data_IF_312136549025
#
_entry.id   IF_312136549025
#
_cell.length_a   1.000
_cell.length_b   1.000
_cell.length_c   1.000
_cell.angle_alpha   90.00
_cell.angle_beta   90.00
_cell.angle_gamma   90.00
#
_symmetry.space_group_name_H-M   'P 1'
#
loop_
_entity.id
_entity.type
_entity.pdbx_description
1 polymer ?
#
# COMPACT_ATOMS: atom_id res chain seq x y z
N UNK A 1 -26.19 -46.45 -15.53
CA UNK A 1 -27.56 -44.85 -16.11
C UNK A 1 -27.89 -44.44 -14.76
N UNK A 2 -27.36 -44.40 -13.66
CA UNK A 2 -27.69 -43.62 -12.60
C UNK A 2 -26.74 -42.01 -12.25
N UNK A 3 -24.93 -42.95 -12.87
CA UNK A 3 -24.22 -41.62 -12.63
C UNK A 3 -24.07 -40.04 -13.60
N UNK A 4 -24.73 -40.62 -14.53
CA UNK A 4 -24.98 -39.51 -16.20
C UNK A 4 -26.54 -38.90 -15.82
N UNK A 5 -27.28 -39.53 -15.44
CA UNK A 5 -28.88 -38.86 -15.40
C UNK A 5 -28.34 -37.76 -14.06
N UNK A 6 -27.32 -37.96 -12.97
CA UNK A 6 -27.06 -37.16 -11.62
C UNK A 6 -25.92 -36.49 -12.30
N UNK A 7 -25.22 -36.26 -12.93
CA UNK A 7 -24.51 -35.49 -14.01
C UNK A 7 -25.26 -33.94 -14.83
N UNK A 8 -25.89 -34.61 -15.21
CA UNK A 8 -27.07 -33.38 -16.40
C UNK A 8 -28.01 -32.69 -14.81
N UNK A 9 -28.49 -33.66 -13.84
CA UNK A 9 -29.06 -33.22 -13.17
C UNK A 9 -28.24 -31.54 -12.15
N UNK A 10 -27.26 -31.90 -11.88
CA UNK A 10 -26.48 -31.02 -10.81
C UNK A 10 -25.55 -29.66 -11.81
N UNK A 11 -25.55 -30.19 -13.28
CA UNK A 11 -24.98 -29.54 -14.37
C UNK A 11 -26.32 -28.28 -14.55
N UNK A 12 -27.49 -28.96 -14.78
CA UNK A 12 -28.63 -27.79 -14.89
C UNK A 12 -29.19 -27.08 -13.47
N UNK A 13 -28.85 -27.86 -12.16
CA UNK A 13 -28.88 -27.09 -11.47
C UNK A 13 -28.30 -25.67 -10.70
N UNK A 14 -26.95 -25.66 -11.19
CA UNK A 14 -26.03 -25.01 -11.34
C UNK A 14 -26.07 -23.70 -12.36
N UNK A 15 -26.45 -24.24 -14.01
CA UNK A 15 -26.69 -22.96 -14.26
C UNK A 15 -28.29 -22.40 -14.23
N UNK A 16 -29.31 -23.17 -13.62
CA UNK A 16 -30.63 -22.38 -12.81
C UNK A 16 -30.38 -21.32 -12.03
N UNK A 17 -29.29 -22.21 -11.33
CA UNK A 17 -28.39 -20.52 -9.97
C UNK A 17 -28.33 -19.10 -10.74
N UNK A 18 -27.01 -19.34 -11.30
CA UNK A 18 -26.58 -18.26 -11.95
C UNK A 18 -27.78 -17.37 -12.59
N UNK A 19 -29.03 -18.12 -13.41
CA UNK A 19 -29.79 -17.04 -13.97
C UNK A 19 -30.85 -16.44 -12.96
N UNK A 20 -31.34 -17.41 -11.73
CA UNK A 20 -31.60 -16.63 -10.69
C UNK A 20 -31.24 -15.59 -9.97
N UNK A 21 -29.67 -15.44 -9.98
CA UNK A 21 -28.77 -14.48 -9.66
C UNK A 21 -29.26 -13.77 -10.46
N UNK A 22 -28.97 -13.49 -11.26
CA UNK A 22 -29.17 -12.53 -12.71
C UNK A 22 -30.30 -11.74 -12.36
N UNK A 23 -31.62 -12.52 -12.86
CA UNK A 23 -32.68 -11.66 -12.61
C UNK A 23 -34.09 -12.45 -12.05
N UNK A 24 -33.82 -13.52 -11.35
CA UNK A 24 -34.75 -14.38 -11.13
C UNK A 24 -35.30 -13.75 -9.54
N UNK A 25 -36.13 -14.71 -8.78
CA UNK A 25 -37.19 -14.18 -7.60
C UNK A 25 -36.41 -15.10 -6.75
N UNK A 26 -36.84 -14.55 -4.82
CA UNK A 26 -36.82 -14.91 -4.03
C UNK A 26 -37.00 -17.13 -4.13
N UNK A 27 -38.31 -16.98 -4.79
CA UNK A 27 -38.94 -17.69 -5.07
C UNK A 27 -38.11 -19.00 -5.72
N UNK A 28 -37.50 -18.60 -7.06
CA UNK A 28 -36.81 -19.46 -8.13
C UNK A 28 -35.69 -19.61 -7.38
N UNK A 29 -35.05 -18.92 -6.39
CA UNK A 29 -33.50 -19.80 -6.10
C UNK A 29 -33.98 -20.34 -4.65
N UNK A 30 -35.38 -20.32 -3.96
CA UNK A 30 -35.35 -21.23 -2.92
C UNK A 30 -35.63 -22.42 -3.47
N UNK A 31 -35.90 -22.44 -4.71
CA UNK A 31 -36.23 -24.12 -5.34
C UNK A 31 -35.00 -24.63 -5.95
N UNK A 32 -33.86 -24.07 -5.50
CA UNK A 32 -32.63 -24.61 -5.89
C UNK A 32 -31.69 -24.75 -4.46
N UNK A 33 -32.25 -24.31 -3.57
CA UNK A 33 -31.08 -23.93 -2.59
C UNK A 33 -31.28 -24.91 -1.37
N UNK A 34 -30.70 -25.80 -0.47
CA UNK A 34 -30.87 -26.41 0.26
C UNK A 34 -31.36 -26.01 1.71
N UNK A 35 -32.21 -26.58 2.84
CA UNK A 35 -32.03 -25.70 3.43
C UNK A 35 -30.91 -25.22 4.75
N UNK A 36 -30.27 -26.21 4.64
CA UNK A 36 -28.66 -26.37 5.29
C UNK A 36 -27.83 -26.07 4.37
N UNK A 37 -27.91 -25.26 3.35
CA UNK A 37 -26.84 -24.47 2.12
C UNK A 37 -26.28 -23.78 3.25
N UNK A 38 -24.92 -23.57 2.56
CA UNK A 38 -24.05 -22.82 3.33
C UNK A 38 -23.55 -22.08 2.16
N UNK A 39 -23.03 -20.88 2.14
CA UNK A 39 -22.35 -19.61 1.05
C UNK A 39 -21.07 -19.52 2.41
N UNK A 40 -19.79 -20.37 1.56
CA UNK A 40 -18.20 -19.38 2.21
C UNK A 40 -18.07 -18.04 1.77
N UNK A 41 -18.65 -17.59 0.99
CA UNK A 41 -18.27 -16.50 0.03
C UNK A 41 -18.75 -15.46 0.72
N UNK A 42 -20.47 -15.70 1.97
CA UNK A 42 -21.28 -14.75 2.42
C UNK A 42 -20.62 -13.59 3.36
N UNK A 43 -18.62 -14.65 4.31
CA UNK A 43 -18.21 -13.27 4.94
C UNK A 43 -18.42 -12.05 4.88
N UNK A 44 -17.83 -11.59 3.69
CA UNK A 44 -18.03 -10.26 3.05
C UNK A 44 -18.88 -9.47 3.02
N UNK A 45 -20.50 -10.21 2.70
CA UNK A 45 -21.51 -9.62 2.72
C UNK A 45 -22.35 -9.18 3.94
N UNK A 46 -23.86 -8.20 3.86
CA UNK A 46 -24.13 -8.70 5.05
C UNK A 46 -24.64 -9.69 5.99
N UNK A 47 -24.97 -9.46 7.28
CA UNK A 47 -25.41 -10.25 7.95
C UNK A 47 -26.20 -11.26 7.53
N UNK A 48 -27.02 -11.00 6.63
CA UNK A 48 -28.50 -11.89 6.49
C UNK A 48 -27.81 -12.56 5.61
N UNK A 49 -26.75 -12.69 4.91
CA UNK A 49 -26.41 -13.18 3.75
C UNK A 49 -25.83 -14.60 4.13
N UNK A 50 -25.27 -14.68 5.56
CA UNK A 50 -24.72 -15.83 6.60
C UNK A 50 -25.76 -17.03 6.95
N UNK A 51 -26.78 -16.43 6.99
CA UNK A 51 -27.86 -17.36 7.12
C UNK A 51 -27.80 -18.40 6.21
N UNK A 52 -28.00 -20.00 6.92
CA UNK A 52 -27.71 -20.85 6.04
C UNK A 52 -28.96 -20.92 5.29
N UNK A 53 -29.25 -21.91 4.39
CA UNK A 53 -30.48 -21.66 3.36
C UNK A 53 -30.70 -20.51 2.69
N UNK A 54 -32.32 -21.16 2.10
CA UNK A 54 -32.36 -20.27 0.59
C UNK A 54 -32.14 -18.59 0.90
N UNK A 55 -32.59 -18.36 2.41
CA UNK A 55 -32.85 -16.80 2.80
C UNK A 55 -31.02 -16.27 2.63
N UNK A 56 -30.02 -16.71 3.14
CA UNK A 56 -28.96 -16.23 3.09
C UNK A 56 -28.39 -16.27 1.54
N UNK A 57 -28.62 -16.87 0.63
CA UNK A 57 -28.14 -16.89 -0.85
C UNK A 57 -29.31 -15.73 -1.20
N UNK A 58 -30.54 -15.78 -0.91
CA UNK A 58 -31.05 -14.56 -1.79
C UNK A 58 -30.80 -13.46 -0.84
N UNK A 59 -30.18 -13.17 0.17
CA UNK A 59 -29.45 -11.90 0.92
C UNK A 59 -28.00 -11.55 0.27
N UNK A 60 -27.65 -12.79 -0.30
CA UNK A 60 -25.98 -12.50 -0.89
C UNK A 60 -26.49 -11.77 -2.46
N UNK A 61 -27.99 -12.17 -3.17
CA UNK A 61 -28.20 -12.10 -4.35
C UNK A 61 -28.58 -10.64 -4.53
N UNK A 62 -29.48 -9.85 -3.27
CA UNK A 62 -30.09 -9.26 -3.31
C UNK A 62 -29.03 -7.71 -3.26
N UNK A 63 -27.94 -8.34 -2.19
CA UNK A 63 -26.56 -7.55 -1.90
C UNK A 63 -25.81 -7.27 -3.57
N UNK A 64 -25.61 -8.09 -4.00
CA UNK A 64 -24.98 -7.93 -5.22
C UNK A 64 -25.55 -7.51 -6.19
N UNK A 65 -27.54 -7.43 -6.72
CA UNK A 65 -28.12 -6.66 -7.31
C UNK A 65 -28.40 -5.28 -7.10
N UNK A 66 -28.20 -4.70 -5.44
CA UNK A 66 -27.93 -3.78 -5.10
C UNK A 66 -26.80 -2.61 -5.20
N UNK A 67 -26.04 -3.23 -5.13
CA UNK A 67 -24.76 -2.55 -5.66
C UNK A 67 -25.09 -2.21 -7.43
N UNK A 68 -25.14 -3.44 -8.24
CA UNK A 68 -24.75 -3.72 -10.05
C UNK A 68 -26.40 -4.26 -10.68
N UNK A 69 -26.18 -3.27 -11.43
CA UNK A 69 -27.00 -3.60 -12.56
C UNK A 69 -27.17 -4.42 -13.54
N UNK A 70 -27.67 -4.81 -14.77
CA UNK A 70 -27.95 -6.02 -16.00
C UNK A 70 -26.26 -6.77 -15.57
N UNK A 71 -26.50 -7.37 -14.22
CA UNK A 71 -26.15 -8.69 -13.54
C UNK A 71 -26.02 -9.80 -14.76
N UNK A 72 -25.16 -9.77 -15.66
CA UNK A 72 -24.82 -11.05 -16.00
C UNK A 72 -24.13 -12.48 -16.26
N UNK A 73 -23.90 -13.55 -16.00
CA UNK A 73 -23.03 -14.60 -16.17
C UNK A 73 -22.65 -15.38 -17.61
N UNK A 74 -22.00 -15.28 -18.44
CA UNK A 74 -21.57 -16.44 -19.89
C UNK A 74 -20.85 -17.46 -18.72
N UNK A 75 -21.18 -18.71 -18.99
CA UNK A 75 -21.12 -19.67 -18.32
C UNK A 75 -19.92 -20.98 -19.33
N UNK A 76 -18.70 -20.47 -19.03
CA UNK A 76 -17.57 -21.06 -20.21
C UNK A 76 -17.30 -22.78 -19.97
N UNK A 77 -17.18 -22.85 -18.83
CA UNK A 77 -16.75 -24.31 -18.63
C UNK A 77 -18.32 -25.02 -17.43
N UNK A 78 -18.44 -26.12 -17.30
CA UNK A 78 -19.05 -26.82 -16.18
C UNK A 78 -18.61 -28.12 -16.09
N UNK A 79 -17.93 -28.25 -15.36
CA UNK A 79 -17.32 -29.36 -14.91
C UNK A 79 -18.23 -30.45 -13.69
N UNK A 80 -18.74 -31.32 -13.73
CA UNK A 80 -19.19 -32.28 -12.70
C UNK A 80 -18.83 -33.52 -12.40
N UNK A 81 -18.65 -33.60 -11.25
CA UNK A 81 -18.15 -35.03 -10.78
C UNK A 81 -18.94 -35.44 -9.29
N UNK A 82 -20.23 -36.07 -10.08
CA UNK A 82 -21.16 -36.93 -9.12
C UNK A 82 -22.06 -35.37 -8.35
N UNK A 83 -21.49 -35.37 -6.91
CA UNK A 83 -22.29 -34.19 -6.15
C UNK A 83 -21.70 -32.53 -6.13
N UNK A 84 -20.23 -32.60 -6.52
CA UNK A 84 -19.47 -31.58 -7.14
C UNK A 84 -19.49 -30.95 -8.35
N UNK A 85 -19.25 -29.64 -8.69
CA UNK A 85 -19.59 -29.12 -9.53
C UNK A 85 -18.74 -27.51 -9.27
N UNK A 86 -17.88 -27.89 -10.65
CA UNK A 86 -16.94 -26.40 -10.87
C UNK A 86 -17.68 -25.59 -12.06
N UNK A 87 -17.85 -24.47 -11.90
CA UNK A 87 -18.36 -23.54 -13.21
C UNK A 87 -17.54 -22.43 -13.16
N UNK A 88 -16.75 -22.30 -14.29
CA UNK A 88 -15.95 -21.10 -15.10
C UNK A 88 -16.52 -19.94 -15.80
N UNK A 89 -16.46 -19.15 -15.62
CA UNK A 89 -17.81 -17.74 -15.71
C UNK A 89 -17.04 -16.62 -15.64
N UNK A 90 -17.48 -15.74 -16.62
CA UNK A 90 -17.37 -14.27 -16.82
C UNK A 90 -18.74 -13.41 -15.99
N UNK A 91 -18.05 -12.81 -14.70
CA UNK A 91 -19.33 -11.89 -14.12
C UNK A 91 -19.67 -10.75 -14.60
N UNK A 92 -20.41 -10.61 -15.84
CA UNK A 92 -20.57 -8.80 -16.32
C UNK A 92 -21.81 -7.77 -15.92
N UNK A 93 -21.69 -6.56 -16.18
CA UNK A 93 -22.85 -5.72 -15.30
C UNK A 93 -22.33 -4.27 -15.74
N UNK A 94 -23.08 -3.15 -14.73
CA UNK A 94 -22.76 -2.41 -14.45
C UNK A 94 -22.87 -1.43 -12.80
N UNK A 95 -21.99 -0.95 -12.30
CA UNK A 95 -22.01 -0.11 -10.76
C UNK A 95 -22.65 0.86 -11.00
N UNK A 96 -23.92 0.77 -10.23
CA UNK A 96 -25.12 1.72 -10.12
C UNK A 96 -25.62 2.18 -8.71
N UNK A 97 -25.22 1.19 -7.94
CA UNK A 97 -25.89 1.52 -6.85
C UNK A 97 -24.21 1.29 -5.55
N UNK A 98 -25.01 1.29 -4.24
CA UNK A 98 -23.49 1.68 -3.14
C UNK A 98 -23.55 0.40 -3.31
N UNK A 99 -22.09 -0.19 -3.37
CA UNK A 99 -21.98 -1.74 -2.94
C UNK A 99 -21.20 -1.62 -1.24
N UNK A 100 -21.48 -2.17 -0.21
CA UNK A 100 -21.07 -2.33 0.92
C UNK A 100 -19.72 -3.42 0.86
N UNK A 101 -19.26 -3.21 1.84
CA UNK A 101 -18.30 -4.81 2.42
C UNK A 101 -18.66 -4.60 4.00
N UNK A 102 -19.18 -5.95 4.51
CA UNK A 102 -18.87 -6.04 6.01
C UNK A 102 -18.12 -6.71 6.87
N UNK A 103 -17.57 -6.57 7.67
CA UNK A 103 -16.80 -7.33 8.51
C UNK A 103 -17.31 -8.02 9.43
N UNK A 104 -16.49 -9.41 10.12
CA UNK A 104 -17.25 -10.13 10.87
C UNK A 104 -18.15 -10.05 11.73
N UNK A 105 -17.88 -8.81 12.18
CA UNK A 105 -19.05 -8.52 13.35
C UNK A 105 -20.44 -8.23 12.74
N UNK A 106 -20.46 -8.09 11.59
CA UNK A 106 -21.49 -7.50 10.75
C UNK A 106 -21.51 -6.06 10.57
N UNK A 107 -20.43 -5.31 10.90
CA UNK A 107 -20.31 -4.33 10.54
C UNK A 107 -19.84 -3.40 9.28
N UNK A 108 -20.18 -2.47 8.94
CA UNK A 108 -19.61 -1.96 7.53
C UNK A 108 -18.79 -1.25 7.15
N UNK A 109 -17.91 -2.16 6.59
CA UNK A 109 -16.05 -1.82 7.11
C UNK A 109 -15.70 -1.04 5.70
N UNK A 110 -16.34 -0.91 4.52
CA UNK A 110 -16.19 0.03 2.94
C UNK A 110 -17.31 0.28 2.38
N UNK A 111 -17.99 1.17 2.21
CA UNK A 111 -18.75 1.48 0.60
C UNK A 111 -17.95 2.11 -0.57
N UNK A 112 -18.50 1.73 -1.33
CA UNK A 112 -18.20 2.10 -2.73
C UNK A 112 -19.38 2.92 -3.57
N UNK A 113 -19.36 3.62 -3.42
CA UNK A 113 -20.36 4.85 -4.54
C UNK A 113 -20.39 4.15 -5.64
N UNK A 114 -21.44 4.26 -6.04
CA UNK A 114 -21.98 3.91 -7.49
C UNK A 114 -21.10 4.70 -8.82
N UNK A 115 -20.57 3.84 -9.58
CA UNK A 115 -19.92 4.62 -10.46
C UNK A 115 -20.55 5.07 -11.97
N UNK A 116 -21.11 3.62 -12.20
CA UNK A 116 -21.68 3.84 -13.73
C UNK A 116 -21.15 3.18 -14.76
N UNK A 117 -19.88 2.67 -14.33
CA UNK A 117 -18.99 1.79 -15.39
C UNK A 117 -19.87 0.73 -15.47
N UNK A 118 -19.05 0.00 -16.78
CA UNK A 118 -19.64 -1.47 -16.87
C UNK A 118 -18.30 -2.38 -16.22
N UNK A 119 -18.53 -3.46 -16.23
CA UNK A 119 -17.54 -4.76 -15.98
C UNK A 119 -17.58 -5.90 -16.41
N UNK A 120 -16.43 -6.45 -16.43
CA UNK A 120 -16.76 -8.16 -16.93
C UNK A 120 -15.12 -8.41 -16.22
N UNK A 121 -15.67 -9.77 -15.54
CA UNK A 121 -14.37 -10.22 -14.79
C UNK A 121 -14.64 -11.94 -14.84
N UNK A 122 -13.57 -12.59 -15.09
CA UNK A 122 -13.43 -13.82 -14.53
C UNK A 122 -13.62 -14.59 -13.25
N UNK A 123 -14.31 -15.61 -12.75
CA UNK A 123 -14.75 -16.01 -11.94
C UNK A 123 -14.75 -17.97 -11.61
N UNK A 124 -14.23 -18.78 -11.05
CA UNK A 124 -14.39 -19.86 -10.66
C UNK A 124 -15.65 -19.72 -9.27
N UNK A 125 -16.60 -21.16 -9.71
CA UNK A 125 -17.28 -21.15 -8.43
C UNK A 125 -17.74 -22.27 -8.79
N UNK A 126 -17.47 -23.25 -6.73
CA UNK A 126 -17.26 -24.48 -6.91
C UNK A 126 -18.99 -24.74 -5.79
N UNK A 127 -19.67 -25.51 -6.16
CA UNK A 127 -20.81 -26.41 -5.64
C UNK A 127 -21.15 -27.39 -5.03
N UNK A 128 -21.61 -28.44 -4.04
CA UNK A 128 -22.00 -29.59 -4.12
C UNK A 128 -23.25 -29.39 -3.87
N UNK A 129 -24.02 -30.80 -4.21
CA UNK A 129 -24.77 -31.13 -4.11
C UNK A 129 -25.61 -31.95 -2.79
N UNK A 130 -26.57 -31.97 -2.36
CA UNK A 130 -27.34 -33.04 -1.49
C UNK A 130 -28.56 -32.92 -1.85
N UNK A 131 -29.54 -34.21 -1.82
CA UNK A 131 -31.32 -33.69 -2.32
C UNK A 131 -31.26 -33.54 -3.73
N UNK A 132 -30.72 -33.28 -4.50
CA UNK A 132 -31.09 -32.51 -5.60
C UNK A 132 -30.88 -30.74 -5.51
N UNK A 133 -30.21 -30.68 -4.61
CA UNK A 133 -30.48 -28.97 -3.93
C UNK A 133 -29.18 -28.30 -3.98
N UNK A 134 -28.70 -27.28 -4.18
CA UNK A 134 -27.35 -26.97 -3.80
C UNK A 134 -26.96 -26.60 -2.33
N UNK A 135 -26.04 -27.31 -1.65
CA UNK A 135 -25.72 -27.61 -0.01
C UNK A 135 -24.45 -26.66 0.19
N UNK A 136 -23.69 -26.38 -0.81
CA UNK A 136 -22.30 -25.56 -0.13
C UNK A 136 -21.93 -24.78 -1.96
N UNK A 137 -21.17 -24.08 -1.19
CA UNK A 137 -20.70 -23.06 -2.45
C UNK A 137 -19.68 -22.10 -1.79
N UNK A 138 -18.21 -21.95 -2.83
CA UNK A 138 -16.98 -21.54 -2.39
C UNK A 138 -16.90 -20.97 -4.07
N UNK A 139 -15.63 -20.23 -4.00
CA UNK A 139 -14.95 -19.14 -5.13
C UNK A 139 -14.02 -18.70 -5.25
N UNK A 140 -13.59 -19.06 -6.33
CA UNK A 140 -12.26 -17.70 -6.36
C UNK A 140 -12.48 -16.82 -7.61
N UNK A 141 -12.35 -15.45 -7.06
CA UNK A 141 -13.20 -14.15 -7.82
C UNK A 141 -11.81 -13.18 -8.38
N UNK A 142 -11.74 -12.71 -9.39
CA UNK A 142 -11.10 -11.47 -9.71
C UNK A 142 -11.67 -10.28 -9.16
N UNK A 143 -11.49 -10.36 -7.91
CA UNK A 143 -12.05 -8.89 -7.30
C UNK A 143 -11.27 -7.61 -7.41
N UNK A 144 -9.98 -7.77 -7.41
CA UNK A 144 -9.11 -7.04 -8.08
C UNK A 144 -9.64 -6.45 -9.09
N UNK A 145 -9.67 -7.00 -10.60
CA UNK A 145 -9.93 -6.80 -11.57
C UNK A 145 -11.15 -6.13 -11.75
N UNK A 146 -12.29 -6.57 -11.14
CA UNK A 146 -13.53 -5.69 -10.76
C UNK A 146 -13.24 -4.38 -9.87
N UNK A 147 -12.37 -4.36 -8.56
CA UNK A 147 -11.97 -2.78 -8.10
C UNK A 147 -11.32 -2.28 -9.53
N UNK A 148 -10.26 -2.78 -10.25
CA UNK A 148 -9.70 -1.93 -11.20
C UNK A 148 -10.97 -1.08 -12.58
N UNK A 149 -11.55 -2.40 -12.95
CA UNK A 149 -12.55 -1.34 -13.88
C UNK A 149 -13.81 -0.64 -13.63
N UNK A 150 -14.07 -0.87 -11.97
CA UNK A 150 -14.80 -0.07 -11.53
C UNK A 150 -14.16 1.31 -10.73
N UNK A 151 -12.96 1.47 -10.95
CA UNK A 151 -11.89 2.37 -10.11
C UNK A 151 -12.20 3.20 -9.14
N UNK A 152 -12.20 1.36 -8.17
CA UNK A 152 -11.79 1.32 -6.71
C UNK A 152 -10.70 1.19 -6.59
N UNK A 153 -9.84 0.91 -6.96
CA UNK A 153 -8.80 1.56 -7.44
C UNK A 153 -7.86 2.70 -7.67
N UNK A 154 -8.06 3.26 -6.68
CA UNK A 154 -6.91 4.75 -7.01
C UNK A 154 -5.82 4.46 -8.38
N UNK A 155 -6.19 5.11 -9.36
CA UNK A 155 -5.55 5.18 -10.44
C UNK A 155 -4.20 5.64 -10.28
N UNK A 156 -2.98 4.97 -10.74
CA UNK A 156 -1.84 5.78 -10.11
C UNK A 156 -2.11 7.32 -11.34
N UNK A 157 -2.07 8.24 -10.32
CA UNK A 157 -2.54 9.57 -10.99
C UNK A 157 -3.59 10.04 -10.68
N UNK A 158 -4.38 10.01 -9.72
CA UNK A 158 -6.19 11.14 -9.73
C UNK A 158 -6.12 12.21 -8.90
N UNK A 159 -4.92 12.79 -10.06
CA UNK A 159 -4.77 14.54 -9.65
C UNK A 159 -4.58 15.36 -10.78
N UNK A 160 -4.73 16.23 -11.47
CA UNK A 160 -4.62 17.03 -12.10
C UNK A 160 -3.94 16.36 -12.96
N UNK A 161 -3.33 17.06 -13.95
CA UNK A 161 -2.08 16.71 -14.90
C UNK A 161 -0.97 16.45 -13.86
N UNK A 162 -0.40 15.64 -14.44
CA UNK A 162 1.13 14.43 -13.40
C UNK A 162 1.69 15.78 -13.56
N UNK A 163 2.31 16.07 -11.85
CA UNK A 163 3.45 17.27 -11.92
C UNK A 163 4.44 16.66 -13.12
N UNK A 164 4.99 17.37 -13.84
CA UNK A 164 6.42 17.46 -14.91
C UNK A 164 7.57 16.88 -13.87
N UNK A 165 8.43 16.00 -14.16
CA UNK A 165 9.94 16.15 -13.24
C UNK A 165 10.16 17.81 -13.88
N UNK A 166 11.27 18.26 -12.52
CA UNK A 166 11.74 19.60 -12.80
C UNK A 166 13.42 19.28 -12.58
N UNK A 167 14.01 19.99 -13.02
CA UNK A 167 15.76 19.45 -12.15
C UNK A 167 16.12 21.15 -11.66
N UNK A 168 16.88 20.89 -10.57
CA UNK A 168 17.38 21.99 -10.07
C UNK A 168 19.10 21.65 -9.68
N UNK A 169 20.01 22.75 -9.92
CA UNK A 169 21.11 22.97 -9.76
C UNK A 169 21.03 23.37 -7.90
N UNK A 170 21.33 22.49 -7.20
CA UNK A 170 21.66 23.05 -6.32
C UNK A 170 23.26 22.80 -5.25
N UNK A 171 24.31 22.90 -6.15
CA UNK A 171 25.29 23.33 -6.29
C UNK A 171 26.61 22.56 -6.63
N UNK A 172 26.31 21.73 -5.69
CA UNK A 172 27.27 20.37 -5.79
C UNK A 172 26.68 19.03 -6.29
N UNK A 173 24.86 19.19 -6.80
CA UNK A 173 24.70 18.16 -7.28
C UNK A 173 23.23 18.99 -8.25
N UNK A 174 22.77 17.93 -9.16
CA UNK A 174 21.76 18.34 -9.85
C UNK A 174 20.35 17.51 -9.06
N UNK A 175 19.15 18.03 -8.68
CA UNK A 175 18.36 17.03 -8.25
C UNK A 175 16.72 17.32 -9.19
N UNK A 176 16.56 16.13 -9.18
CA UNK A 176 14.95 15.78 -9.86
C UNK A 176 14.04 15.52 -8.68
N UNK A 177 12.91 16.65 -8.82
CA UNK A 177 11.91 16.34 -8.17
C UNK A 177 11.14 17.22 -8.77
N UNK A 178 9.34 16.89 -8.32
CA UNK A 178 8.26 17.59 -8.61
C UNK A 178 7.57 18.25 -7.86
N UNK A 179 6.85 19.01 -8.15
CA UNK A 179 6.24 20.00 -7.18
C UNK A 179 4.64 20.50 -7.85
N UNK A 180 3.90 20.51 -6.31
CA UNK A 180 2.33 20.90 -6.62
C UNK A 180 2.02 22.25 -6.04
N UNK A 181 1.22 22.72 -6.24
CA UNK A 181 0.64 23.87 -5.44
C UNK A 181 1.43 25.15 -5.02
N UNK A 182 2.20 25.15 -6.30
CA UNK A 182 3.55 26.10 -5.74
C UNK A 182 3.11 27.20 -5.10
N UNK A 183 1.85 27.67 -5.15
CA UNK A 183 0.95 29.02 -4.63
C UNK A 183 0.44 28.67 -3.59
N UNK A 184 0.55 27.95 -2.70
CA UNK A 184 -0.53 27.36 -1.61
C UNK A 184 0.15 27.98 -0.85
N UNK A 185 -0.45 28.57 0.08
CA UNK A 185 -0.18 29.03 1.38
C UNK A 185 0.43 28.52 2.34
N UNK A 186 1.08 28.84 3.78
CA UNK A 186 1.86 28.14 4.40
C UNK A 186 3.03 27.40 4.49
N UNK A 187 3.79 26.31 5.10
CA UNK A 187 4.56 25.40 4.82
C UNK A 187 4.67 24.64 3.74
N UNK A 188 5.79 24.29 2.84
CA UNK A 188 5.93 23.34 1.92
C UNK A 188 5.90 22.13 2.42
N UNK A 189 5.70 20.98 2.27
CA UNK A 189 5.98 19.66 2.49
C UNK A 189 6.70 19.26 1.23
N UNK A 190 8.03 18.84 1.52
CA UNK A 190 9.03 18.17 1.40
C UNK A 190 8.85 16.44 1.42
N UNK A 191 8.17 15.83 0.33
CA UNK A 191 8.51 13.89 0.34
C UNK A 191 10.06 13.20 0.20
N UNK A 192 10.63 12.73 1.31
CA UNK A 192 12.02 12.96 0.87
C UNK A 192 12.54 11.13 1.20
N UNK A 193 12.62 10.19 0.32
CA UNK A 193 12.48 9.00 0.26
C UNK A 193 13.34 8.70 1.03
N UNK A 194 12.95 7.39 1.50
CA UNK A 194 14.27 6.45 1.85
C UNK A 194 15.11 5.60 0.93
N UNK A 195 16.31 4.94 1.14
CA UNK A 195 17.36 4.65 0.35
C UNK A 195 16.29 3.28 -0.74
N UNK A 196 17.85 2.70 -1.35
CA UNK A 196 17.08 1.82 -2.12
C UNK A 196 16.58 2.51 -3.29
N UNK A 197 15.38 3.33 -3.55
CA UNK A 197 14.44 4.01 -4.77
C UNK A 197 14.04 5.03 -4.34
N UNK A 198 13.86 5.70 -5.88
CA UNK A 198 13.62 7.33 -5.54
C UNK A 198 11.77 7.23 -5.71
N UNK A 199 11.44 6.18 -5.78
CA UNK A 199 9.73 6.00 -6.10
C UNK A 199 8.93 5.82 -5.07
N UNK A 200 9.43 5.81 -3.96
CA UNK A 200 8.44 5.28 -2.32
C UNK A 200 7.68 6.25 -2.59
N UNK A 201 7.75 7.33 -2.68
CA UNK A 201 6.67 8.88 -2.44
C UNK A 201 5.59 8.64 -3.40
N UNK A 202 6.19 8.02 -4.82
CA UNK A 202 4.81 8.63 -5.83
C UNK A 202 3.61 8.57 -5.32
N UNK A 203 3.67 7.22 -4.98
CA UNK A 203 1.93 7.54 -4.92
C UNK A 203 1.18 7.83 -3.52
N UNK A 204 1.92 8.51 -2.89
CA UNK A 204 1.41 9.43 -1.79
C UNK A 204 1.78 10.97 -2.32
N UNK A 205 2.51 11.24 -3.07
CA UNK A 205 2.35 12.36 -4.00
C UNK A 205 1.30 12.53 -4.30
N UNK A 206 0.37 11.66 -5.14
CA UNK A 206 -0.49 11.92 -6.23
C UNK A 206 -1.87 11.75 -4.96
N UNK A 207 -2.11 11.81 -3.95
CA UNK A 207 -3.17 11.39 -2.54
C UNK A 207 -3.90 13.00 -2.82
N UNK A 208 -5.13 12.83 -2.95
CA UNK A 208 -6.14 14.01 -2.77
C UNK A 208 -6.05 14.96 -1.53
N UNK A 209 -5.49 14.33 -0.09
CA UNK A 209 -5.25 14.35 0.75
C UNK A 209 -4.29 15.89 1.26
N UNK A 210 -3.40 15.78 -0.08
CA UNK A 210 -2.46 16.88 -0.18
C UNK A 210 -2.69 18.05 -0.73
N UNK A 211 -4.03 18.00 -1.10
CA UNK A 211 -4.71 19.07 -2.03
C UNK A 211 -4.66 20.08 -1.04
N UNK A 212 -4.37 21.23 -1.71
CA UNK A 212 -4.29 22.73 -0.74
C UNK A 212 -2.49 22.91 -0.69
N UNK A 213 -2.06 22.25 -0.68
CA UNK A 213 -0.62 22.06 0.39
C UNK A 213 0.45 22.05 -0.74
N UNK A 214 1.75 23.20 -0.32
CA UNK A 214 2.51 22.94 -1.32
C UNK A 214 2.82 21.97 -1.45
N UNK A 215 3.25 21.06 -2.20
CA UNK A 215 4.33 19.71 -2.01
C UNK A 215 5.45 19.74 -3.05
N UNK A 216 6.64 19.44 -2.50
CA UNK A 216 7.57 18.91 -3.37
C UNK A 216 8.26 17.23 -2.86
N UNK A 217 8.47 16.36 -3.78
CA UNK A 217 8.64 15.20 -3.63
C UNK A 217 10.28 15.39 -4.67
N UNK A 218 11.25 14.80 -3.94
CA UNK A 218 12.71 14.42 -4.33
C UNK A 218 13.05 13.35 -4.58
N UNK A 219 14.34 13.01 -5.76
CA UNK A 219 15.14 12.20 -5.66
C UNK A 219 16.16 12.64 -5.09
N UNK A 220 16.42 12.18 -3.75
CA UNK A 220 18.54 12.45 -3.50
C UNK A 220 18.98 12.21 -4.68
N UNK A 221 20.39 13.01 -4.42
CA UNK A 221 21.74 12.79 -5.17
C UNK A 221 21.66 11.21 -5.09
N UNK A 222 22.31 10.36 -5.84
CA UNK A 222 22.49 9.05 -5.98
C UNK A 222 21.56 8.64 -6.46
N UNK A 223 20.16 8.82 -6.96
CA UNK A 223 18.77 7.99 -7.21
C UNK A 223 17.74 8.54 -8.36
N UNK A 224 17.44 7.66 -8.59
CA UNK A 224 16.34 8.20 -10.16
C UNK A 224 17.03 9.17 -10.94
N UNK A 225 16.25 10.20 -11.67
CA UNK A 225 17.18 11.33 -12.42
C UNK A 225 18.28 12.45 -11.97
N UNK A 226 18.29 12.05 -11.00
CA UNK A 226 19.51 13.28 -10.04
C UNK A 226 20.68 12.93 -10.00
N UNK A 227 21.84 13.71 -9.79
CA UNK A 227 23.11 13.61 -10.22
C UNK A 227 23.93 11.92 -9.21
N UNK A 228 24.05 11.24 -9.99
CA UNK A 228 25.32 10.07 -8.58
C UNK A 228 26.13 10.91 -8.75
N UNK A 229 26.44 11.00 -7.19
CA UNK A 229 28.05 11.50 -6.37
C UNK A 229 29.07 11.21 -6.96
N UNK A 230 30.11 11.50 -6.97
CA UNK A 230 31.40 11.08 -7.11
C UNK A 230 32.44 10.91 -6.11
N UNK A 231 31.83 11.01 -4.75
CA UNK A 231 32.38 10.51 -3.49
C UNK A 231 31.13 10.50 -2.59
N UNK A 232 31.55 9.22 -1.58
CA UNK A 232 30.42 9.39 -0.42
C UNK A 232 29.80 10.85 -0.20
N UNK A 233 27.98 10.66 0.26
CA UNK A 233 27.68 12.32 0.65
C UNK A 233 27.07 11.56 2.01
N UNK A 234 27.43 12.35 2.97
CA UNK A 234 27.29 12.35 4.68
C UNK A 234 25.51 12.63 4.25
N UNK A 235 24.83 12.24 5.15
CA UNK A 235 23.56 13.09 5.89
C UNK A 235 23.27 14.15 5.66
N UNK A 236 24.17 14.82 6.38
CA UNK A 236 24.66 16.36 6.50
C UNK A 236 24.76 17.16 4.62
N UNK A 237 25.58 16.07 4.02
CA UNK A 237 25.44 16.68 2.49
C UNK A 237 24.08 16.36 1.89
N UNK A 238 23.41 15.50 2.32
CA UNK A 238 21.95 15.34 1.89
C UNK A 238 21.07 16.59 2.12
N UNK A 239 20.99 16.45 3.48
CA UNK A 239 20.48 17.67 4.00
C UNK A 239 20.37 18.98 3.17
N UNK A 240 21.47 19.49 3.47
CA UNK A 240 21.72 20.63 2.75
C UNK A 240 21.26 21.01 1.36
N UNK A 241 21.48 19.73 0.31
CA UNK A 241 21.15 19.17 -0.50
C UNK A 241 19.64 20.03 -0.62
N UNK A 242 19.02 18.71 -0.09
CA UNK A 242 17.59 19.19 -0.10
C UNK A 242 17.12 20.59 0.37
N UNK A 243 17.50 21.23 1.33
CA UNK A 243 17.43 22.29 1.99
C UNK A 243 17.74 23.31 1.12
N UNK A 244 18.88 23.69 0.01
CA UNK A 244 19.08 24.19 -1.00
C UNK A 244 18.00 23.91 -2.35
N UNK A 245 17.12 22.97 -1.96
CA UNK A 245 16.50 22.31 -3.35
C UNK A 245 14.92 23.51 -2.81
N UNK A 246 14.70 23.36 -1.77
CA UNK A 246 13.78 24.07 -0.89
C UNK A 246 14.02 25.75 -1.35
N UNK A 247 15.51 26.30 -0.68
CA UNK A 247 15.39 27.57 -0.90
C UNK A 247 15.44 28.21 -2.25
N UNK A 248 15.77 27.21 -3.28
CA UNK A 248 16.01 27.59 -4.40
C UNK A 248 14.54 27.62 -5.27
N UNK A 249 13.45 27.17 -4.34
CA UNK A 249 12.10 27.46 -4.78
C UNK A 249 11.66 28.41 -4.33
N UNK A 250 12.14 29.09 -3.49
CA UNK A 250 11.39 30.27 -2.28
C UNK A 250 10.86 29.67 -1.44
N UNK A 251 11.23 28.84 -1.03
CA UNK A 251 10.62 28.28 -0.02
C UNK A 251 10.95 28.50 1.85
N UNK A 252 10.43 29.56 2.40
CA UNK A 252 11.15 29.63 3.70
C UNK A 252 10.43 28.97 4.69
N UNK A 253 10.08 28.33 4.72
CA UNK A 253 9.26 26.97 5.94
C UNK A 253 8.81 25.57 5.64
N UNK A 254 9.51 25.09 5.71
CA UNK A 254 8.85 23.48 5.42
C UNK A 254 8.38 22.35 6.42
N UNK A 255 7.78 21.66 6.37
CA UNK A 255 7.46 20.20 6.60
C UNK A 255 8.32 18.82 6.08
N UNK A 256 9.20 18.43 6.90
CA UNK A 256 10.20 17.72 6.27
C UNK A 256 9.40 16.22 6.51
N UNK A 257 8.84 15.26 5.43
CA UNK A 257 8.20 13.98 5.71
C UNK A 257 9.24 13.08 5.30
N UNK A 258 10.08 12.14 5.86
CA UNK A 258 11.32 11.16 5.98
C UNK A 258 11.02 10.07 5.81
N UNK A 259 11.20 8.77 5.49
CA UNK A 259 10.87 7.74 4.85
C UNK A 259 12.43 7.13 5.52
N UNK A 260 12.39 5.86 6.53
CA UNK A 260 13.84 5.51 6.95
C UNK A 260 15.05 6.54 7.06
N UNK A 261 16.33 5.99 6.22
CA UNK A 261 17.16 6.78 6.03
C UNK A 261 16.91 8.49 5.99
N UNK A 262 15.69 8.92 5.09
CA UNK A 262 15.62 10.29 4.61
C UNK A 262 15.14 11.03 6.52
N UNK A 263 14.44 9.99 7.71
CA UNK A 263 13.82 10.50 8.78
C UNK A 263 14.90 10.88 9.60
N UNK A 264 16.12 10.47 9.85
CA UNK A 264 17.39 10.66 9.95
C UNK A 264 18.38 12.13 9.42
N UNK A 265 18.44 12.10 7.72
CA UNK A 265 18.62 13.34 7.01
C UNK A 265 17.65 14.45 7.75
N UNK A 266 16.26 14.33 7.59
CA UNK A 266 15.36 15.44 7.90
C UNK A 266 15.43 16.09 9.52
N UNK A 267 15.91 14.99 10.63
CA UNK A 267 16.65 15.50 11.74
C UNK A 267 17.80 16.12 11.35
N UNK A 268 19.15 15.95 10.45
CA UNK A 268 20.23 16.49 10.18
C UNK A 268 19.97 17.91 9.55
N UNK A 269 18.88 18.33 9.02
CA UNK A 269 17.91 19.02 8.49
C UNK A 269 17.37 20.29 9.65
N UNK A 270 16.71 19.69 10.05
CA UNK A 270 16.20 20.31 11.37
C UNK A 270 17.44 20.88 12.25
N UNK A 271 18.63 20.04 12.34
CA UNK A 271 19.08 21.04 13.38
C UNK A 271 19.87 22.11 12.32
N UNK A 272 20.52 21.80 10.94
CA UNK A 272 21.13 22.53 10.39
C UNK A 272 20.15 24.25 10.17
N UNK A 273 19.19 23.97 9.79
CA UNK A 273 18.22 25.04 9.51
C UNK A 273 17.29 25.48 10.22
N UNK A 274 16.89 25.38 11.43
CA UNK A 274 15.83 25.58 11.93
C UNK A 274 15.05 25.85 12.06
N UNK A 275 15.22 27.38 10.65
CA UNK A 275 14.28 28.47 10.59
C UNK A 275 13.47 28.08 9.15
N UNK A 276 14.40 27.20 8.60
CA UNK A 276 13.57 26.71 7.10
C UNK A 276 12.61 24.95 7.56
N UNK A 277 12.99 24.28 8.32
CA UNK A 277 12.61 23.13 8.78
C UNK A 277 11.91 23.37 10.30
N UNK A 278 10.70 23.94 10.12
CA UNK A 278 9.12 24.01 10.83
C UNK A 278 8.80 22.38 11.61
N UNK A 279 8.78 21.96 10.97
CA UNK A 279 8.11 20.34 11.28
C UNK A 279 8.77 18.99 10.23
N UNK A 280 8.24 18.16 11.39
CA UNK A 280 9.37 17.03 10.92
C UNK A 280 7.99 15.47 11.27
N UNK A 281 7.61 14.50 10.28
CA UNK A 281 7.04 13.94 10.10
C UNK A 281 8.06 12.62 9.79
N UNK A 282 8.62 11.46 10.62
CA UNK A 282 9.83 10.66 10.67
C UNK A 282 8.63 9.59 10.25
N UNK A 283 8.90 8.64 9.30
CA UNK A 283 8.38 7.24 9.35
C UNK A 283 9.06 6.40 9.28
N UNK A 284 9.22 5.51 10.23
CA UNK A 284 10.50 4.37 10.84
C UNK A 284 11.62 5.33 10.89
N UNK A 285 12.04 6.17 11.24
CA UNK A 285 13.49 6.39 11.42
C UNK A 285 14.40 5.34 12.52
N UNK A 286 15.26 5.37 11.93
CA UNK A 286 16.68 4.22 12.15
C UNK A 286 17.76 5.14 12.55
N UNK A 287 18.13 5.97 13.85
CA UNK A 287 18.88 6.46 14.58
C UNK A 287 19.98 5.62 15.14
N UNK A 288 20.80 4.96 14.76
CA UNK A 288 21.91 3.89 14.92
C UNK A 288 20.38 2.86 15.96
N UNK A 289 20.63 2.27 15.39
CA UNK A 289 20.07 0.82 15.48
C UNK A 289 20.52 0.09 16.75
N UNK A 290 20.43 0.53 17.77
CA UNK A 290 20.98 -0.17 19.24
C UNK A 290 19.78 -1.13 20.42
N UNK A 291 20.13 -2.58 20.48
CA UNK A 291 19.15 -2.93 21.36
C UNK A 291 19.00 -4.29 20.73
N UNK A 292 18.46 -5.10 21.41
CA UNK A 292 18.33 -6.62 21.44
C UNK A 292 17.66 -7.08 20.07
N UNK A 293 16.65 -6.25 19.49
CA UNK A 293 16.06 -6.53 18.29
C UNK A 293 17.07 -5.57 16.75
N UNK A 294 17.56 -5.22 16.98
CA UNK A 294 18.39 -4.23 16.16
C UNK A 294 19.54 -5.27 16.04
N UNK A 295 20.25 -5.63 16.78
CA UNK A 295 21.19 -7.11 16.95
C UNK A 295 20.46 -8.13 16.31
N UNK A 296 19.81 -8.89 16.48
CA UNK A 296 18.90 -9.85 15.57
C UNK A 296 18.84 -9.33 14.22
N UNK A 297 18.35 -7.69 13.48
CA UNK A 297 18.07 -7.37 12.23
C UNK A 297 19.10 -7.55 11.50
N UNK A 298 20.40 -6.89 12.37
CA UNK A 298 21.30 -7.01 11.92
C UNK A 298 22.17 -8.73 11.36
N UNK A 299 22.11 -9.53 12.37
CA UNK A 299 22.28 -10.54 12.14
C UNK A 299 21.73 -11.51 11.04
N UNK A 300 20.36 -11.55 11.18
CA UNK A 300 19.62 -11.73 9.80
C UNK A 300 19.28 -11.52 8.64
N UNK A 301 19.82 -10.23 8.81
CA UNK A 301 19.34 -9.20 7.46
C UNK A 301 20.79 -8.62 7.00
N UNK A 302 21.11 -7.54 7.58
CA UNK A 302 22.48 -6.96 7.39
C UNK A 302 23.51 -7.87 6.62
N UNK A 303 23.77 -9.06 7.92
CA UNK A 303 25.11 -9.86 7.65
C UNK A 303 24.93 -10.60 6.53
N UNK A 304 24.04 -11.00 5.96
CA UNK A 304 24.00 -11.43 4.75
C UNK A 304 24.28 -10.63 3.35
N UNK A 305 22.76 -9.53 3.74
CA UNK A 305 23.22 -8.72 2.41
C UNK A 305 24.78 -8.08 2.53
N UNK A 306 25.38 -7.89 3.61
CA UNK A 306 26.73 -7.03 3.51
C UNK A 306 27.85 -8.42 2.77
N UNK A 307 27.67 -9.98 2.72
CA UNK A 307 27.94 -11.02 2.19
C UNK A 307 27.83 -11.17 0.83
N UNK A 308 26.45 -10.84 0.45
CA UNK A 308 26.45 -10.78 -0.46
C UNK A 308 26.71 -9.42 -1.33
N UNK A 309 27.26 -8.62 -0.84
CA UNK A 309 28.18 -7.26 -1.22
C UNK A 309 29.36 -7.90 -1.62
N UNK A 310 29.68 -8.37 -0.69
CA UNK A 310 31.23 -8.82 -0.67
C UNK A 310 31.42 -9.38 -1.97
N UNK A 311 30.24 -10.51 -2.26
CA UNK A 311 30.88 -11.55 -3.24
C UNK A 311 29.95 -10.51 -4.56
N UNK A 312 30.39 -9.71 -4.65
CA UNK A 312 29.76 -8.41 -5.76
C UNK A 312 28.30 -8.53 -6.20
N UNK A 313 27.31 -9.15 -5.59
CA UNK A 313 26.20 -9.67 -6.26
C UNK A 313 25.15 -8.09 -5.03
N UNK A 314 25.00 -7.21 -5.72
CA UNK A 314 23.72 -6.25 -5.68
C UNK A 314 22.48 -6.62 -5.53
N UNK A 315 22.32 -7.25 -6.76
CA UNK A 315 20.96 -7.46 -6.45
C UNK A 315 20.29 -8.54 -5.65
N UNK A 316 21.06 -9.70 -5.61
CA UNK A 316 20.85 -10.10 -4.74
C UNK A 316 21.13 -9.67 -2.75
N UNK A 317 21.68 -8.78 -2.58
CA UNK A 317 21.53 -7.73 -1.59
C UNK A 317 21.06 -6.86 -1.40
N UNK A 318 20.29 -6.60 -2.21
CA UNK A 318 18.88 -5.64 -2.64
C UNK A 318 17.54 -6.61 -1.96
N UNK A 319 17.26 -7.41 -2.59
CA UNK A 319 16.61 -8.32 -2.68
C UNK A 319 16.53 -8.99 -1.30
N UNK A 320 17.31 -9.66 -0.73
CA UNK A 320 17.64 -9.85 0.75
C UNK A 320 17.48 -8.56 1.86
N UNK A 321 17.78 -7.51 1.26
CA UNK A 321 17.11 -6.56 2.34
C UNK A 321 16.35 -5.73 2.29
N UNK A 322 15.46 -5.63 1.20
CA UNK A 322 13.86 -5.39 0.71
C UNK A 322 13.09 -6.50 1.47
N UNK A 323 13.44 -7.68 1.50
CA UNK A 323 12.62 -9.03 2.06
C UNK A 323 12.56 -8.54 3.31
N UNK A 324 13.58 -8.30 4.07
CA UNK A 324 13.87 -8.18 5.32
C UNK A 324 13.13 -7.30 6.07
N UNK A 325 13.21 -5.90 5.75
CA UNK A 325 12.37 -4.74 5.95
C UNK A 325 11.40 -4.64 5.40
N UNK A 326 10.73 -4.62 4.27
CA UNK A 326 9.30 -4.60 3.74
C UNK A 326 8.59 -5.26 3.36
N UNK A 327 9.17 -7.14 3.78
CA UNK A 327 8.56 -8.28 3.40
C UNK A 327 8.55 -8.77 2.25
N UNK A 328 7.67 -10.10 2.36
CA UNK A 328 8.19 -11.02 1.08
C UNK A 328 7.62 -10.83 -0.33
N UNK A 329 6.32 -9.71 0.34
CA UNK A 329 5.68 -9.53 -0.75
C UNK A 329 6.04 -8.21 -1.38
N UNK A 330 7.07 -7.77 -1.36
CA UNK A 330 7.40 -6.19 -1.70
C UNK A 330 7.50 -5.92 -3.25
N UNK A 331 8.11 -7.20 -4.01
CA UNK A 331 7.92 -6.88 -5.80
C UNK A 331 6.65 -6.79 -5.95
N UNK A 332 6.06 -7.31 -5.80
CA UNK A 332 4.15 -7.32 -5.84
C UNK A 332 3.66 -5.91 -5.88
N UNK A 333 4.22 -5.20 -4.55
CA UNK A 333 3.55 -4.18 -3.90
C UNK A 333 4.25 -3.23 -5.28
N UNK A 334 5.83 -3.45 -5.19
CA UNK A 334 6.04 -2.45 -6.60
C UNK A 334 5.66 -2.61 -7.59
N UNK A 335 5.02 -3.51 -8.04
CA UNK A 335 4.22 -3.66 -9.59
C UNK A 335 3.15 -3.21 -9.44
N UNK A 336 2.32 -3.64 -8.62
CA UNK A 336 1.21 -3.17 -8.07
C UNK A 336 0.60 -1.62 -7.96
N UNK A 337 1.48 -0.74 -8.20
CA UNK A 337 1.73 0.73 -7.30
C UNK A 337 2.39 1.92 -8.18
N UNK A 338 3.60 0.97 -8.75
CA UNK A 338 4.22 2.37 -9.82
C UNK A 338 4.75 0.83 -11.10
N UNK A 339 4.35 0.19 -11.13
CA UNK A 339 4.10 -0.86 -12.70
C UNK A 339 5.33 -2.02 -12.87
N UNK A 340 4.99 -2.81 -13.72
CA UNK A 340 5.72 -4.62 -13.82
C UNK A 340 7.41 -3.76 -13.83
N UNK A 341 7.88 -2.79 -14.44
CA UNK A 341 9.48 -2.59 -14.31
C UNK A 341 9.75 -2.20 -13.40
N UNK A 342 8.73 -2.14 -11.68
CA UNK A 342 9.29 -1.03 -11.20
C UNK A 342 10.45 -2.08 -10.21
N UNK A 343 10.64 -3.57 -10.03
CA UNK A 343 11.18 -3.82 -9.71
C UNK A 343 12.76 -3.71 -10.14
N UNK A 344 12.75 -3.69 -11.74
CA UNK A 344 13.85 -3.43 -12.35
C UNK A 344 14.74 -1.90 -12.22
N UNK A 345 13.91 -1.14 -11.87
CA UNK A 345 14.11 0.02 -11.61
C UNK A 345 14.81 0.58 -10.32
N UNK A 346 14.45 -0.15 -9.32
CA UNK A 346 14.72 -0.29 -7.60
C UNK A 346 16.25 -1.53 -8.09
N UNK A 347 16.36 -2.29 -8.56
CA UNK A 347 17.60 -2.81 -8.79
C UNK A 347 18.50 -1.77 -8.97
N UNK A 348 18.49 -0.98 -10.27
CA UNK A 348 19.00 -0.12 -10.25
C UNK A 348 19.63 0.75 -9.69
N UNK A 349 19.07 1.56 -9.28
CA UNK A 349 19.09 2.70 -7.73
C UNK A 349 19.89 2.13 -6.64
N UNK A 350 19.36 0.35 -5.82
CA UNK A 350 19.74 0.13 -5.26
C UNK A 350 21.27 -0.06 -4.60
N UNK A 351 22.18 0.32 -5.69
CA UNK A 351 23.49 0.24 -5.93
C UNK A 351 24.12 1.33 -4.85
N UNK A 352 23.32 2.45 -5.00
CA UNK A 352 23.96 3.33 -4.24
C UNK A 352 23.75 3.58 -2.94
N UNK A 353 22.69 3.15 -2.23
CA UNK A 353 21.96 2.82 -0.81
C UNK A 353 23.32 1.97 -0.10
N UNK A 354 23.29 0.73 -1.07
CA UNK A 354 24.28 -0.59 -0.50
C UNK A 354 25.85 -0.01 -0.20
N UNK A 355 26.13 0.60 -1.23
CA UNK A 355 27.87 0.68 -1.33
C UNK A 355 28.16 1.81 -0.73
N UNK A 356 27.24 2.83 -0.09
CA UNK A 356 27.54 4.19 0.05
C UNK A 356 26.59 5.08 1.17
N UNK A 357 25.16 4.93 1.01
CA UNK A 357 24.21 5.50 1.99
C UNK A 357 24.27 4.98 3.40
N UNK A 358 24.12 3.49 3.29
CA UNK A 358 24.07 2.63 4.16
C UNK A 358 25.00 2.91 5.35
N UNK A 359 26.27 2.88 5.21
CA UNK A 359 27.10 3.23 5.62
C UNK A 359 27.06 4.84 6.57
N UNK A 360 26.98 5.65 5.31
CA UNK A 360 26.67 6.50 5.72
C UNK A 360 25.93 7.28 7.25
N UNK A 361 24.89 6.32 7.18
CA UNK A 361 23.67 6.51 7.84
C UNK A 361 23.52 5.48 9.55
N UNK A 362 24.41 4.08 9.16
CA UNK A 362 24.35 3.40 9.92
C UNK A 362 25.59 3.13 11.16
N UNK A 363 26.36 3.99 10.33
CA UNK A 363 28.09 3.91 10.84
C UNK A 363 28.29 5.30 11.46
N UNK A 364 28.69 6.31 10.35
CA UNK A 364 29.21 7.72 10.65
C UNK A 364 28.09 8.43 11.36
N UNK A 365 26.83 8.73 10.75
CA UNK A 365 26.19 9.76 11.79
C UNK A 365 26.26 9.30 13.13
N UNK A 366 26.13 10.42 13.79
CA UNK A 366 25.85 10.05 15.01
C UNK A 366 24.61 11.51 15.30
N UNK A 367 23.32 10.46 15.99
CA UNK A 367 22.63 11.67 17.12
C UNK A 367 22.35 11.02 18.21
N UNK A 368 22.13 11.41 19.14
CA UNK A 368 21.97 11.68 20.79
C UNK A 368 21.01 12.26 21.29
N UNK A 369 20.49 11.76 22.39
CA UNK A 369 20.00 12.84 23.28
C UNK A 369 20.17 14.93 23.18
N UNK A 370 21.42 14.26 23.02
CA UNK A 370 21.84 16.22 23.52
C UNK A 370 21.72 16.96 22.47
N UNK A 371 21.80 16.11 21.04
CA UNK A 371 20.96 16.69 19.33
C UNK A 371 20.03 16.06 19.53
N UNK A 372 19.14 15.65 19.86
CA UNK A 372 17.78 15.50 20.02
C UNK A 372 17.46 16.95 20.68
N UNK A 373 17.97 17.32 21.66
CA UNK A 373 16.93 18.34 22.61
C UNK A 373 17.06 19.27 21.84
N UNK A 374 17.92 19.53 20.83
CA UNK A 374 18.24 21.04 20.22
C UNK A 374 17.03 21.35 18.79
N UNK A 375 16.72 19.73 18.87
CA UNK A 375 15.44 20.13 17.67
C UNK A 375 14.19 20.66 17.64
N UNK A 376 14.01 22.26 16.96
CA UNK A 376 13.01 23.00 17.48
C UNK A 376 11.74 22.61 16.68
N UNK A 377 11.94 21.88 15.80
CA UNK A 377 10.65 21.21 14.69
C UNK A 377 9.65 20.56 15.53
N UNK A 378 8.56 20.67 15.09
CA UNK A 378 7.42 20.16 15.52
C UNK A 378 7.41 18.43 14.72
N UNK A 379 7.31 17.46 15.98
CA UNK A 379 8.10 16.14 15.13
C UNK A 379 7.02 14.83 15.68
N UNK A 380 6.56 14.35 14.39
CA UNK A 380 5.40 13.14 14.63
C UNK A 380 6.19 12.09 14.07
N UNK A 381 6.45 11.23 15.06
CA UNK A 381 7.33 9.95 14.93
C UNK A 381 6.07 8.89 14.48
N UNK A 382 6.73 8.01 12.99
CA UNK A 382 5.14 7.11 12.51
C UNK A 382 6.19 5.63 12.66
N UNK A 383 5.09 4.75 13.39
CA UNK A 383 5.79 3.56 13.04
C UNK A 383 4.49 2.61 12.45
N UNK A 384 5.19 1.98 11.98
CA UNK A 384 4.04 -0.01 11.44
C UNK A 384 3.90 -0.50 12.23
N UNK A 385 2.42 -0.87 12.40
CA UNK A 385 2.07 -1.92 13.52
C UNK A 385 2.62 -3.20 13.14
N UNK A 386 2.49 -3.40 11.48
CA UNK A 386 3.25 -4.82 10.83
C UNK A 386 4.55 -4.77 11.09
N UNK A 387 5.86 -3.69 11.67
CA UNK A 387 7.12 -3.63 11.89
C UNK A 387 7.55 -3.97 12.99
N UNK A 388 6.43 -3.75 13.82
CA UNK A 388 6.65 -4.37 15.24
C UNK A 388 6.69 -5.90 15.71
N UNK A 389 6.35 -6.33 14.17
CA UNK A 389 6.46 -8.00 14.23
C UNK A 389 7.14 -9.02 13.12
N UNK A 390 7.73 -7.58 12.25
CA UNK A 390 8.43 -8.50 11.37
C UNK A 390 9.93 -7.77 11.21
N UNK A 391 10.19 -6.46 11.81
CA UNK A 391 11.17 -5.75 11.87
C UNK A 391 10.78 -4.55 12.87
N UNK A 392 11.40 -5.33 14.41
CA UNK A 392 11.28 -4.54 15.60
C UNK A 392 12.18 -3.44 16.26
N UNK A 393 12.85 -3.67 15.37
CA UNK A 393 14.28 -2.73 15.05
C UNK A 393 13.72 -1.11 15.05
N UNK A 394 12.64 -0.87 14.29
CA UNK A 394 11.75 0.26 13.90
C UNK A 394 11.25 0.41 14.61
N UNK A 395 10.54 0.40 15.88
CA UNK A 395 9.96 0.10 16.55
C UNK A 395 10.32 1.01 17.92
N UNK A 396 11.88 -0.29 18.23
CA UNK A 396 12.65 0.37 19.25
C UNK A 396 13.07 1.92 19.01
N UNK A 397 13.34 1.90 17.45
CA UNK A 397 13.94 3.63 16.81
C UNK A 397 13.55 4.79 17.74
N UNK A 398 11.67 4.08 17.12
CA UNK A 398 10.80 4.91 17.15
C UNK A 398 10.66 5.18 18.98
N UNK A 399 10.38 4.25 19.69
CA UNK A 399 10.38 4.42 21.15
C UNK A 399 12.07 5.31 21.82
N UNK A 400 12.87 5.15 21.34
CA UNK A 400 14.19 5.84 21.69
C UNK A 400 14.25 7.48 21.51
N UNK A 401 13.79 7.48 19.84
CA UNK A 401 13.57 8.78 19.41
C UNK A 401 12.61 9.67 20.56
N UNK A 402 11.24 8.99 20.95
CA UNK A 402 10.30 9.47 21.93
C UNK A 402 10.70 9.78 23.10
N UNK A 403 11.12 9.43 23.56
CA UNK A 403 12.58 8.94 25.02
C UNK A 403 13.53 10.43 24.75
N UNK A 404 14.28 10.67 24.00
CA UNK A 404 14.98 11.70 23.86
C UNK A 404 14.25 13.04 23.03
N UNK A 405 13.11 13.08 22.52
CA UNK A 405 12.06 14.15 22.19
C UNK A 405 10.94 14.22 22.65
N UNK A 406 10.98 14.43 23.99
CA UNK A 406 9.31 14.44 24.89
C UNK A 406 8.17 15.17 24.33
N UNK A 407 8.79 16.12 23.44
CA UNK A 407 7.83 16.98 22.75
C UNK A 407 6.96 16.62 21.46
N UNK A 408 7.46 15.25 21.12
CA UNK A 408 7.00 14.93 19.62
C UNK A 408 5.69 13.84 19.77
N UNK A 409 5.40 13.92 19.26
CA UNK A 409 3.81 12.51 19.18
C UNK A 409 4.23 11.65 18.44
N UNK A 410 3.91 10.44 18.92
CA UNK A 410 3.89 9.21 18.05
C UNK A 410 2.94 8.52 17.98
N UNK A 411 2.64 7.69 16.46
CA UNK A 411 1.33 6.94 15.80
C UNK A 411 2.01 5.79 15.65
N UNK A 412 1.29 4.83 15.74
CA UNK A 412 1.21 3.83 14.81
C UNK A 412 0.04 3.49 14.22
N UNK A 413 0.01 3.11 12.65
CA UNK A 413 0.09 2.81 11.30
C UNK A 413 -0.60 1.81 11.36
N UNK A 414 -1.84 1.30 11.49
CA UNK A 414 -2.66 -0.24 11.35
C UNK A 414 -2.33 -0.65 9.93
N UNK A 415 -2.08 -2.21 9.82
CA UNK A 415 -2.01 -2.38 8.63
C UNK A 415 -1.02 -1.99 7.62
N UNK A 416 0.18 -1.72 7.94
CA UNK A 416 1.64 -1.30 7.16
C UNK A 416 2.62 -1.23 8.21
N UNK A 417 3.82 -1.82 7.30
CA UNK A 417 4.93 -2.04 8.05
C UNK A 417 5.92 -1.15 6.87
N UNK A 418 7.22 -1.14 6.69
CA UNK A 418 8.28 -0.37 6.46
C UNK A 418 8.09 0.30 5.26
N UNK A 419 7.47 -0.43 3.89
CA UNK A 419 7.14 -0.51 2.84
C UNK A 419 5.11 0.88 3.12
N UNK A 420 5.07 1.46 4.06
CA UNK A 420 4.24 2.37 4.25
C UNK A 420 4.11 3.20 2.96
N UNK A 421 4.63 4.15 2.41
CA UNK A 421 4.38 4.61 1.34
C UNK A 421 3.55 3.88 0.31
N UNK A 422 3.90 2.72 -0.22
CA UNK A 422 3.68 2.17 -0.87
C UNK A 422 2.23 1.09 -0.29
N UNK A 423 2.18 0.72 0.74
CA UNK A 423 1.18 -0.11 1.31
C UNK A 423 0.16 0.79 1.58
N UNK A 424 -0.31 1.65 2.49
CA UNK A 424 -1.49 2.77 2.22
C UNK A 424 -0.85 3.81 2.53
N UNK A 425 -0.96 4.42 0.75
CA UNK A 425 -0.57 5.91 0.65
C UNK A 425 -1.20 7.06 1.00
N UNK A 426 -2.88 6.57 0.80
CA UNK A 426 -3.57 7.27 1.97
C UNK A 426 -3.73 7.41 2.47
N UNK A 427 -3.14 6.52 3.71
CA UNK A 427 -3.57 7.10 5.33
C UNK A 427 -1.70 7.75 5.50
N UNK A 428 -0.86 7.32 4.89
CA UNK A 428 0.10 8.45 5.03
C UNK A 428 0.08 9.59 4.18
N UNK A 429 -0.81 10.00 3.48
CA UNK A 429 -1.06 11.57 3.18
C UNK A 429 -1.92 12.18 4.05
N UNK A 430 -3.03 11.24 4.34
CA UNK A 430 -3.88 12.02 5.44
C UNK A 430 -3.14 12.64 6.84
N UNK A 431 -2.18 11.36 7.21
CA UNK A 431 -1.41 11.78 8.70
C UNK A 431 -0.47 13.04 8.70
N UNK A 432 -0.08 13.55 7.32
CA UNK A 432 0.99 14.72 7.18
C UNK A 432 0.27 15.38 6.79
N UNK A 433 -1.29 15.73 6.30
CA UNK A 433 -1.91 16.61 5.89
C UNK A 433 -2.71 16.84 7.59
N UNK A 434 -3.13 16.10 8.31
CA UNK A 434 -3.31 16.39 9.11
C UNK A 434 -2.47 17.16 10.11
N UNK A 435 -1.03 16.66 9.96
CA UNK A 435 0.20 17.21 10.62
C UNK A 435 0.50 18.80 10.51
N UNK A 436 -0.21 19.17 8.87
CA UNK A 436 0.34 20.51 8.48
C UNK A 436 -1.06 21.35 8.82
N UNK A 437 -1.83 20.77 9.44
CA UNK A 437 -3.05 21.85 9.92
C UNK A 437 -3.43 21.43 10.84
N UNK A 438 -2.84 21.08 11.87
CA UNK A 438 -2.83 21.32 13.13
C UNK A 438 -1.85 22.08 13.33
#
# INVERSE_FOLDING_TARGET
MTTTRRTTSTHRLVTDLFRAMADGTEADLARLVHPRAHDREAVIGPPAARTPGPAGWWASTAWLRAGFSELSWELHEILVDDDLAAVHTTMSGRHTGAYHRYGPDGSVVAVRPPTGRPFAVTQTHWFRTADGLLVEHWANRDDLGLAGRLGWLAAPGGGGPAAAARRMDVGDAELEYWERGADAPGPAVLLAHAGMFGEWFRPVFDQPALDGLRVVRVHRAGYGGSSRPDRPLSLADHARQCCALLRGLGVDRAVWVGHSSSACIGLQAALDDPDLIEGLVLLEPAPRPAGPAAEETNARVVGPVMAALADGDVARAADLFLRGVDGLDYRALLRARLGEDAPDRLARDAAYFLTDEIRAAAVDWRFDAALAARVRARTLLVCGAESSRTTPMFAEAVALLAEWMPGARSVELPGVGHGMPLQDPVAVARLVADFVRA
#
